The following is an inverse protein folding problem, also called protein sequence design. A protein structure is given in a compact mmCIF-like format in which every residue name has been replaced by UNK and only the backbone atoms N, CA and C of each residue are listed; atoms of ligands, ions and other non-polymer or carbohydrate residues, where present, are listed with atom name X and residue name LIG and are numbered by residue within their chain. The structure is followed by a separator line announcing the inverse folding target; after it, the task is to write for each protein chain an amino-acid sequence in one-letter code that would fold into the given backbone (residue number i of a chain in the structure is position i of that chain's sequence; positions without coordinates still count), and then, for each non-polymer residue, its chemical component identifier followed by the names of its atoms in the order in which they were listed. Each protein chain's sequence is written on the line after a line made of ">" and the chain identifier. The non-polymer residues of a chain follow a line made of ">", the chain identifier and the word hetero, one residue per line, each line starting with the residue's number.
data_IF_699296523092
#
_entry.id   IF_699296523092
#
_cell.length_a   1.000
_cell.length_b   1.000
_cell.length_c   1.000
_cell.angle_alpha   90.00
_cell.angle_beta   90.00
_cell.angle_gamma   90.00
#
_symmetry.space_group_name_H-M   'P 1'
#
loop_
_entity.id
_entity.type
_entity.pdbx_description
1 polymer ?
#
# COMPACT_ATOMS: atom_id res chain seq x y z
N UNK A 1 -0.16 34.69 40.94
CA UNK A 1 0.48 35.50 39.55
C UNK A 1 1.18 34.63 39.06
N UNK A 2 1.20 34.18 37.93
CA UNK A 2 1.87 33.02 36.90
C UNK A 2 1.30 32.80 35.90
N UNK A 3 1.80 33.38 34.73
CA UNK A 3 1.59 33.78 33.33
C UNK A 3 2.43 32.57 32.86
N UNK A 4 1.66 31.80 32.25
CA UNK A 4 2.31 31.12 31.01
C UNK A 4 2.61 31.63 29.84
N UNK A 5 3.54 32.31 29.20
CA UNK A 5 3.64 32.64 27.88
C UNK A 5 3.51 31.50 27.03
N UNK A 6 2.49 32.03 26.56
CA UNK A 6 1.60 31.20 25.12
C UNK A 6 2.39 31.89 23.26
N UNK A 7 3.06 31.13 22.84
CA UNK A 7 4.22 31.39 21.90
C UNK A 7 5.55 30.66 21.49
N UNK A 8 4.51 29.30 20.86
CA UNK A 8 5.68 29.25 19.79
C UNK A 8 4.75 28.63 18.49
N UNK A 9 4.27 29.78 17.61
CA UNK A 9 4.18 29.51 16.39
C UNK A 9 5.26 29.00 15.55
N UNK A 10 4.90 27.43 15.04
CA UNK A 10 5.85 26.92 13.96
C UNK A 10 5.44 27.31 12.83
N UNK A 11 5.98 26.78 11.77
CA UNK A 11 5.98 27.89 10.72
C UNK A 11 4.81 27.04 9.80
N UNK A 12 3.81 27.78 9.60
CA UNK A 12 2.43 27.61 8.70
C UNK A 12 2.76 27.26 7.65
N UNK A 13 2.67 26.02 7.36
CA UNK A 13 2.86 25.30 6.04
C UNK A 13 1.43 25.68 4.96
N UNK A 14 1.77 26.18 4.23
CA UNK A 14 -0.22 26.03 3.05
C UNK A 14 -0.28 25.15 2.62
N UNK A 15 -1.35 24.77 2.60
CA UNK A 15 -1.68 22.88 1.89
C UNK A 15 -1.97 23.75 0.62
N UNK A 16 -0.93 23.27 -0.39
CA UNK A 16 -1.17 23.25 -1.64
C UNK A 16 -2.08 22.76 -2.00
N UNK A 17 -3.32 22.80 -2.34
CA UNK A 17 -4.49 22.70 -3.00
C UNK A 17 -3.93 21.23 -4.41
N UNK A 18 -3.74 20.11 -4.70
CA UNK A 18 -3.42 19.43 -5.81
C UNK A 18 -4.67 19.61 -6.38
N UNK A 19 -4.85 19.96 -7.63
CA UNK A 19 -5.93 19.62 -8.54
C UNK A 19 -6.39 17.93 -8.86
N UNK A 20 -7.39 17.37 -8.09
CA UNK A 20 -7.75 16.12 -8.75
C UNK A 20 -8.31 16.25 -10.48
N UNK A 21 -7.28 15.27 -11.27
CA UNK A 21 -7.20 15.44 -13.11
C UNK A 21 -6.08 15.41 -13.23
N UNK A 22 -5.06 14.40 -13.38
CA UNK A 22 -4.20 14.21 -13.97
C UNK A 22 -3.82 12.02 -13.61
N UNK A 23 -3.97 11.19 -13.72
CA UNK A 23 -3.39 10.06 -13.50
C UNK A 23 -2.18 10.04 -14.56
N UNK A 24 -1.09 10.52 -13.80
CA UNK A 24 0.01 10.09 -14.83
C UNK A 24 0.35 8.64 -14.27
N UNK A 25 0.24 7.89 -15.35
CA UNK A 25 0.85 7.28 -15.25
C UNK A 25 1.98 6.91 -14.89
N UNK A 26 2.43 6.17 -14.05
CA UNK A 26 4.08 6.50 -13.33
C UNK A 26 5.20 5.31 -14.14
N UNK A 27 5.61 5.54 -15.02
CA UNK A 27 6.76 4.67 -15.84
C UNK A 27 7.64 3.65 -14.88
N UNK A 28 6.51 2.33 -14.50
CA UNK A 28 6.81 1.35 -13.84
C UNK A 28 8.54 1.51 -13.16
N UNK A 29 8.69 2.75 -12.15
CA UNK A 29 9.40 2.85 -11.44
C UNK A 29 9.89 1.80 -10.41
N UNK A 30 10.68 1.45 -10.38
CA UNK A 30 11.09 0.07 -8.94
C UNK A 30 9.89 0.88 -7.93
N UNK A 31 9.52 -0.12 -7.16
CA UNK A 31 8.82 0.08 -6.28
C UNK A 31 10.26 0.36 -5.15
N UNK A 32 10.46 1.46 -3.94
CA UNK A 32 11.14 1.99 -3.41
C UNK A 32 11.69 0.49 -2.44
N UNK A 33 13.18 0.52 -2.98
CA UNK A 33 13.89 -0.45 -2.66
C UNK A 33 14.56 0.24 -0.97
N UNK A 34 14.79 -0.56 -0.28
CA UNK A 34 14.85 -0.14 1.04
C UNK A 34 16.05 0.71 1.16
N UNK A 35 16.41 1.46 1.38
CA UNK A 35 17.87 2.73 1.07
C UNK A 35 18.52 2.24 1.46
N UNK A 36 19.06 0.62 2.68
CA UNK A 36 20.08 -0.17 2.70
C UNK A 36 20.03 -0.77 1.31
N UNK A 37 19.69 -1.24 0.11
CA UNK A 37 19.66 -1.88 -0.80
C UNK A 37 20.18 -0.85 -1.72
N UNK A 38 19.98 0.33 -1.86
CA UNK A 38 19.96 1.55 -2.72
C UNK A 38 21.56 1.53 -2.65
N UNK A 39 22.29 1.64 -1.71
CA UNK A 39 23.38 2.08 -1.21
C UNK A 39 24.30 0.57 -2.26
N UNK A 40 23.76 -0.35 -2.20
CA UNK A 40 24.33 -1.72 -2.88
C UNK A 40 24.16 -1.84 -4.09
N UNK A 41 23.46 -0.54 -4.70
CA UNK A 41 23.28 -0.71 -6.74
C UNK A 41 24.52 -1.44 -7.35
N UNK A 42 25.63 -0.68 -7.11
CA UNK A 42 26.89 -0.74 -7.65
C UNK A 42 27.59 -2.56 -7.60
N UNK A 43 27.15 -2.77 -6.70
CA UNK A 43 27.28 -4.61 -6.22
C UNK A 43 25.85 -5.50 -7.24
N UNK A 44 24.85 -5.21 -7.45
CA UNK A 44 24.07 -5.73 -7.96
C UNK A 44 24.37 -5.59 -9.46
N UNK A 45 24.48 -4.44 -10.38
CA UNK A 45 25.05 -4.19 -11.63
C UNK A 45 26.19 -5.48 -11.97
N UNK A 46 26.83 -5.87 -11.39
CA UNK A 46 28.15 -6.74 -11.18
C UNK A 46 27.50 -8.03 -11.41
N UNK A 47 26.18 -8.53 -10.90
CA UNK A 47 25.73 -9.82 -10.37
C UNK A 47 24.31 -9.79 -11.32
N UNK A 48 23.86 -8.76 -11.66
CA UNK A 48 22.74 -9.63 -12.83
C UNK A 48 22.95 -10.27 -13.63
N UNK A 49 23.84 -10.39 -14.84
CA UNK A 49 24.19 -11.47 -15.45
C UNK A 49 24.24 -12.87 -14.85
N UNK A 50 24.04 -13.18 -13.70
CA UNK A 50 24.11 -14.62 -13.33
C UNK A 50 22.86 -14.60 -12.28
N UNK A 51 22.24 -13.58 -12.20
CA UNK A 51 20.74 -13.45 -11.50
C UNK A 51 19.64 -13.92 -12.95
N UNK A 52 19.14 -14.62 -12.63
CA UNK A 52 17.80 -14.77 -13.24
C UNK A 52 16.42 -13.96 -12.47
N UNK A 53 15.51 -13.60 -13.15
CA UNK A 53 14.62 -12.87 -12.72
C UNK A 53 13.74 -13.94 -11.67
N UNK A 54 13.97 -13.87 -10.25
CA UNK A 54 13.67 -14.73 -9.49
C UNK A 54 11.88 -14.71 -9.34
N UNK A 55 11.32 -16.45 -9.23
CA UNK A 55 10.27 -16.46 -9.49
C UNK A 55 9.49 -15.97 -9.03
N UNK A 56 9.33 -15.97 -7.08
CA UNK A 56 9.75 -14.92 -6.41
C UNK A 56 9.03 -13.56 -6.56
N UNK A 57 9.23 -12.69 -7.77
CA UNK A 57 9.41 -10.88 -7.97
C UNK A 57 7.77 -11.03 -8.06
N UNK A 58 7.37 -12.44 -9.61
CA UNK A 58 6.13 -12.02 -10.20
C UNK A 58 4.45 -11.87 -9.22
N UNK A 59 4.15 -12.97 -8.24
CA UNK A 59 3.59 -12.47 -7.32
C UNK A 59 3.36 -11.00 -6.45
N UNK A 60 4.99 -10.41 -6.11
CA UNK A 60 4.93 -9.20 -5.75
C UNK A 60 5.03 -8.40 -6.54
N UNK A 61 3.87 -7.91 -7.86
CA UNK A 61 3.72 -7.12 -7.89
C UNK A 61 2.75 -6.32 -7.83
N UNK A 62 2.61 -5.41 -7.90
CA UNK A 62 1.26 -4.10 -6.73
C UNK A 62 0.61 -4.22 -8.07
N UNK A 63 0.09 -4.11 -9.43
CA UNK A 63 -0.42 -4.00 -10.56
C UNK A 63 -1.70 -4.39 -10.64
N UNK A 64 -2.39 -4.02 -10.44
CA UNK A 64 -4.10 -4.58 -10.91
C UNK A 64 -4.51 -5.20 -9.24
N UNK A 65 -4.22 -4.26 -8.29
CA UNK A 65 -4.49 -4.84 -6.72
C UNK A 65 -4.00 -6.18 -6.40
N UNK A 66 -2.15 -6.60 -6.96
CA UNK A 66 -1.59 -7.79 -6.61
C UNK A 66 -2.35 -8.99 -7.32
N UNK A 67 -2.80 -8.61 -8.37
CA UNK A 67 -3.73 -10.08 -9.26
C UNK A 67 -2.51 -11.52 -9.49
N UNK A 68 -1.32 -10.96 -9.92
CA UNK A 68 -0.39 -12.08 -9.74
C UNK A 68 -0.65 -13.26 -8.36
N UNK A 69 -0.14 -12.25 -7.35
CA UNK A 69 -0.76 -12.75 -6.02
C UNK A 69 -1.78 -13.62 -5.70
N UNK A 70 -2.74 -12.79 -6.10
CA UNK A 70 -4.53 -13.55 -5.78
C UNK A 70 -4.88 -14.99 -6.68
N UNK A 71 -4.04 -14.79 -8.02
CA UNK A 71 -4.10 -15.99 -8.97
C UNK A 71 -3.12 -16.49 -8.56
N UNK A 72 -1.91 -16.64 -7.52
CA UNK A 72 -1.24 -17.62 -7.03
C UNK A 72 -1.98 -18.44 -5.98
N UNK A 73 -2.34 -17.37 -5.03
CA UNK A 73 -2.95 -18.04 -3.95
C UNK A 73 -3.87 -18.33 -4.15
N UNK A 74 -4.63 -18.62 -4.72
CA UNK A 74 -6.49 -19.60 -5.15
C UNK A 74 -5.81 -20.49 -5.94
N UNK A 75 -4.74 -21.16 -6.22
CA UNK A 75 -3.95 -22.27 -6.61
C UNK A 75 -3.29 -22.83 -6.15
N UNK A 76 -2.88 -22.87 -4.32
CA UNK A 76 -2.64 -23.35 -2.86
C UNK A 76 -3.53 -23.98 -2.45
N UNK A 77 -3.04 -25.08 -1.92
CA UNK A 77 -4.12 -25.47 -1.06
C UNK A 77 -3.84 -25.53 0.55
N UNK A 78 -4.78 -25.43 1.68
CA UNK A 78 -3.69 -24.99 2.82
C UNK A 78 -3.63 -26.24 3.15
N UNK A 79 -2.22 -26.33 4.54
CA UNK A 79 -1.74 -24.34 5.45
C UNK A 79 -1.33 -23.60 4.45
N UNK A 80 -2.06 -22.30 4.28
CA UNK A 80 -1.03 -21.30 3.66
C UNK A 80 -0.85 -19.92 4.94
N UNK A 81 0.07 -19.12 4.96
CA UNK A 81 -0.19 -18.16 5.34
C UNK A 81 -0.18 -17.17 4.38
N UNK A 82 -1.10 -16.23 4.55
CA UNK A 82 -0.99 -15.31 3.05
C UNK A 82 -0.46 -14.39 3.96
N UNK A 83 -0.21 -13.13 2.45
CA UNK A 83 0.51 -11.91 2.98
C UNK A 83 -0.18 -10.64 3.09
N UNK A 84 -0.26 -11.03 4.93
CA UNK A 84 -0.99 -10.04 5.88
C UNK A 84 -1.01 -8.96 5.17
N UNK A 85 -0.25 -7.65 4.83
CA UNK A 85 -0.30 -6.50 4.51
C UNK A 85 -1.39 -6.25 3.82
N UNK A 86 -1.71 -6.95 2.47
CA UNK A 86 -2.68 -7.07 1.60
C UNK A 86 -4.10 -7.44 1.96
N UNK A 87 -4.16 -8.87 3.05
CA UNK A 87 -5.17 -8.52 4.09
C UNK A 87 -5.87 -7.25 4.73
N UNK A 88 -4.72 -6.79 5.44
CA UNK A 88 -5.21 -5.50 6.17
C UNK A 88 -5.53 -4.16 5.31
N UNK A 89 -4.66 -4.16 3.84
CA UNK A 89 -5.36 -2.85 2.87
C UNK A 89 -6.80 -3.29 2.58
N UNK A 90 -7.22 -4.83 1.95
CA UNK A 90 -8.13 -4.66 2.10
C UNK A 90 -9.27 -4.45 3.09
N UNK A 91 -9.46 -4.81 4.10
CA UNK A 91 -10.15 -4.72 5.60
C UNK A 91 -10.16 -3.42 5.85
N UNK A 92 -8.92 -2.39 5.37
CA UNK A 92 -9.27 -1.23 5.60
C UNK A 92 -9.67 -0.38 5.10
N UNK A 93 -9.48 -0.86 3.47
CA UNK A 93 -10.74 -0.05 2.28
C UNK A 93 -11.78 -0.41 2.42
N UNK A 94 -12.35 -1.62 2.54
CA UNK A 94 -14.07 -1.72 3.11
C UNK A 94 -14.02 -1.01 3.98
N UNK A 95 -13.62 -0.70 5.80
CA UNK A 95 -14.12 -0.18 6.41
C UNK A 95 -13.87 1.47 6.63
N UNK A 96 -12.90 1.85 5.77
CA UNK A 96 -13.64 3.37 5.02
C UNK A 96 -14.30 3.44 3.91
N UNK A 97 -13.96 2.93 2.68
CA UNK A 97 -14.87 3.20 1.59
C UNK A 97 -16.51 3.02 2.18
N UNK A 98 -16.77 2.36 3.14
CA UNK A 98 -17.95 1.89 3.17
C UNK A 98 -18.46 2.40 4.82
N UNK A 99 -19.56 3.29 4.76
CA UNK A 99 -20.19 3.76 6.05
C UNK A 99 -21.06 2.86 7.04
N UNK A 100 -20.60 2.01 8.08
CA UNK A 100 -21.21 1.30 8.93
C UNK A 100 -22.96 1.02 9.12
N UNK A 101 -23.45 2.67 9.09
CA UNK A 101 -24.40 2.92 8.90
C UNK A 101 -25.19 4.04 7.70
N UNK A 102 -25.95 3.92 7.05
CA UNK A 102 -26.76 4.84 6.22
C UNK A 102 -27.92 5.43 6.65
N UNK A 103 -28.31 6.29 6.97
CA UNK A 103 -29.41 7.05 7.44
C UNK A 103 -30.04 6.17 8.60
N UNK A 104 -28.77 5.59 9.60
CA UNK A 104 -29.23 5.27 10.70
C UNK A 104 -29.49 3.69 11.07
N UNK A 105 -29.43 2.89 10.06
CA UNK A 105 -29.89 1.46 9.11
C UNK A 105 -28.56 1.29 8.95
N UNK A 106 -28.63 -0.27 9.95
CA UNK A 106 -27.33 -1.19 9.57
C UNK A 106 -26.48 -1.66 8.06
N UNK A 107 -25.71 -1.36 7.37
CA UNK A 107 -25.17 -1.48 5.97
C UNK A 107 -24.77 -2.91 5.99
N UNK A 108 -25.97 -3.69 5.92
CA UNK A 108 -25.70 -5.16 5.90
C UNK A 108 -24.26 -5.52 4.80
N UNK A 109 -24.27 -4.74 3.47
CA UNK A 109 -24.04 -4.90 2.26
C UNK A 109 -22.10 -5.03 2.82
N UNK A 110 -21.88 -4.08 3.46
CA UNK A 110 -20.71 -4.02 4.50
C UNK A 110 -20.28 -5.45 5.23
N UNK A 111 -21.57 -5.78 6.08
CA UNK A 111 -20.76 -6.97 7.02
C UNK A 111 -20.60 -8.36 5.88
N UNK A 112 -21.55 -8.41 5.15
CA UNK A 112 -21.24 -9.61 4.06
C UNK A 112 -20.17 -9.46 3.48
N UNK A 113 -19.16 -8.30 2.98
CA UNK A 113 -18.11 -7.79 2.00
C UNK A 113 -16.90 -7.87 3.71
N UNK A 114 -17.20 -8.15 4.61
CA UNK A 114 -16.12 -8.81 6.26
C UNK A 114 -16.01 -9.75 6.31
N UNK A 115 -17.18 -10.29 6.28
CA UNK A 115 -17.71 -12.08 6.38
C UNK A 115 -17.49 -12.72 5.91
#
# INVERSE_FOLDING_TARGET
>A
EGSWPLGLTGPYVPETETPRGQTQECPRSLAPVAPAVERLQGWWEIRKPRLQPLAWAEPSDPSWNHRAYRVALAKLSPPIIPFMPLLLKDMTFIHEGNRTLVENLINFEKMVSVG
#
